data_IF_453799254497
#
_entry.id   IF_453799254497
#
_cell.length_a   1.000
_cell.length_b   1.000
_cell.length_c   1.000
_cell.angle_alpha   90.00
_cell.angle_beta   90.00
_cell.angle_gamma   90.00
#
_symmetry.space_group_name_H-M   'P 1'
#
loop_
_entity.id
_entity.type
_entity.pdbx_description
1 polymer ?
#
# COMPACT_ATOMS: atom_id res chain seq x y z
N UNK A 1 6.57 24.99 -11.01
CA UNK A 1 6.62 23.54 -10.58
C UNK A 1 6.77 23.60 -9.15
N UNK A 2 5.75 23.14 -8.14
CA UNK A 2 5.66 23.16 -6.66
C UNK A 2 5.98 22.16 -6.06
N UNK A 3 5.87 22.12 -4.74
CA UNK A 3 5.18 21.13 -3.84
C UNK A 3 4.04 21.52 -3.11
N UNK A 4 3.48 20.85 -2.27
CA UNK A 4 2.51 21.28 -1.48
C UNK A 4 3.07 20.94 -0.06
N UNK A 5 2.94 21.86 0.61
CA UNK A 5 2.75 21.43 1.99
C UNK A 5 2.06 21.36 3.07
N UNK A 6 1.88 20.99 4.15
CA UNK A 6 0.53 21.13 4.91
C UNK A 6 1.42 21.55 6.38
N UNK A 7 0.18 22.23 7.69
CA UNK A 7 0.43 23.08 8.05
C UNK A 7 0.54 21.68 9.64
N UNK A 8 0.26 22.01 10.66
CA UNK A 8 0.45 20.86 11.93
C UNK A 8 -1.14 20.84 12.55
N UNK A 9 -2.25 20.87 11.18
CA UNK A 9 -3.38 20.26 11.82
C UNK A 9 -3.68 19.18 10.30
N UNK A 10 -4.89 18.68 10.43
CA UNK A 10 -5.06 17.35 9.37
C UNK A 10 -5.49 18.63 8.12
N UNK A 11 -5.13 18.13 7.69
CA UNK A 11 -4.71 18.27 5.45
C UNK A 11 -5.38 17.23 5.13
N UNK A 12 -5.75 17.95 3.76
CA UNK A 12 -6.74 16.94 2.97
C UNK A 12 -6.38 17.35 1.31
N UNK A 13 -5.18 16.74 0.73
CA UNK A 13 -4.72 16.76 -0.60
C UNK A 13 -5.42 15.94 -1.61
N UNK A 14 -6.11 16.45 -2.45
CA UNK A 14 -6.75 16.21 -3.52
C UNK A 14 -6.48 16.04 -4.86
N UNK A 15 -6.18 14.23 -5.34
CA UNK A 15 -6.08 14.47 -7.01
C UNK A 15 -7.30 14.14 -7.99
N UNK A 16 -7.32 15.29 -8.60
CA UNK A 16 -8.20 15.52 -9.39
C UNK A 16 -7.72 15.85 -10.84
N UNK A 17 -6.76 14.68 -11.21
CA UNK A 17 -6.43 14.12 -12.51
C UNK A 17 -5.24 15.30 -12.48
N UNK A 18 -4.02 14.93 -13.72
CA UNK A 18 -3.13 16.09 -14.17
C UNK A 18 -1.61 14.97 -13.16
N UNK A 19 -0.64 15.86 -12.93
CA UNK A 19 0.46 15.26 -12.94
C UNK A 19 0.78 16.46 -11.61
N UNK A 20 1.27 16.72 -10.43
CA UNK A 20 2.25 17.43 -9.46
C UNK A 20 3.59 16.94 -10.04
N UNK A 21 4.54 17.75 -10.34
CA UNK A 21 5.78 17.75 -10.66
C UNK A 21 6.36 17.57 -9.26
N UNK A 22 6.00 18.11 -8.37
CA UNK A 22 6.45 18.23 -7.24
C UNK A 22 6.16 16.99 -5.74
N UNK A 23 6.46 17.43 -4.66
CA UNK A 23 5.84 16.34 -3.79
C UNK A 23 4.90 17.16 -2.98
N UNK A 24 4.05 16.07 -2.50
CA UNK A 24 3.34 16.17 -0.89
C UNK A 24 3.49 15.89 -0.28
N UNK A 25 3.74 17.22 1.16
CA UNK A 25 4.71 17.09 2.62
C UNK A 25 2.93 17.20 2.92
N UNK A 26 2.71 16.22 4.18
CA UNK A 26 1.24 16.37 5.35
C UNK A 26 2.11 17.34 6.34
N UNK A 27 3.54 17.41 6.63
CA UNK A 27 4.68 17.64 8.10
C UNK A 27 3.09 16.91 9.13
N UNK A 28 2.54 18.08 9.90
CA UNK A 28 2.12 17.62 11.52
C UNK A 28 0.54 17.39 11.29
N UNK A 29 -0.14 16.74 12.14
CA UNK A 29 -1.42 16.31 11.86
C UNK A 29 -2.16 14.59 10.95
N UNK A 30 -3.23 14.53 11.05
CA UNK A 30 -3.75 13.39 10.57
C UNK A 30 -4.08 13.55 9.25
N UNK A 31 -2.62 13.67 8.51
CA UNK A 31 -3.19 14.00 7.09
C UNK A 31 -4.17 12.80 5.90
N UNK A 32 -4.52 13.35 4.93
CA UNK A 32 -5.01 12.31 3.96
C UNK A 32 -4.34 12.82 2.13
N UNK A 33 -4.15 11.97 1.70
CA UNK A 33 -4.45 12.41 0.30
C UNK A 33 -5.44 11.28 -0.45
N UNK A 34 -5.96 12.03 -0.95
CA UNK A 34 -7.06 11.06 -2.29
C UNK A 34 -7.65 11.20 -3.74
N UNK A 35 -8.04 10.49 -4.01
CA UNK A 35 -8.22 10.39 -5.57
C UNK A 35 -9.67 11.04 -5.47
N UNK A 36 -9.52 11.93 -6.27
CA UNK A 36 -10.82 12.50 -7.07
C UNK A 36 -11.10 12.59 -8.56
N UNK A 37 -10.46 11.14 -9.17
CA UNK A 37 -10.44 10.69 -10.53
C UNK A 37 -11.21 9.66 -10.69
N UNK A 38 -11.70 9.13 -11.94
CA UNK A 38 -12.42 8.08 -12.53
C UNK A 38 -11.41 7.03 -13.19
N UNK A 39 -9.98 7.29 -12.68
CA UNK A 39 -8.57 6.92 -13.36
C UNK A 39 -8.52 5.50 -11.89
N UNK A 40 -7.91 4.49 -12.09
CA UNK A 40 -7.58 3.61 -11.18
C UNK A 40 -6.24 4.04 -10.94
N UNK A 41 -5.74 4.36 -9.37
CA UNK A 41 -4.83 4.55 -8.76
C UNK A 41 -4.04 3.50 -8.50
N UNK A 42 -2.50 3.55 -8.59
CA UNK A 42 -1.71 2.87 -8.10
C UNK A 42 -1.26 3.33 -6.51
N UNK A 43 -0.87 2.91 -5.61
CA UNK A 43 -0.16 4.10 -4.12
C UNK A 43 0.87 2.41 -3.97
N UNK A 44 1.56 3.16 -3.72
CA UNK A 44 3.31 2.53 -3.17
C UNK A 44 3.67 3.33 -1.99
N UNK A 45 3.71 2.34 -1.57
CA UNK A 45 4.18 2.75 0.33
C UNK A 45 5.40 2.12 0.42
N UNK A 46 6.20 3.40 0.47
CA UNK A 46 8.25 2.84 0.57
C UNK A 46 8.79 2.93 2.36
N UNK A 47 7.96 3.70 2.54
CA UNK A 47 8.07 4.18 3.89
C UNK A 47 6.93 4.34 5.20
N UNK A 48 7.33 4.73 6.17
CA UNK A 48 6.28 5.05 7.64
C UNK A 48 5.39 6.29 6.55
N UNK A 49 4.08 6.66 6.26
CA UNK A 49 3.58 7.46 6.25
C UNK A 49 4.00 8.24 4.85
N UNK A 50 4.26 7.64 4.12
CA UNK A 50 4.99 7.91 2.80
C UNK A 50 5.24 7.09 1.59
N UNK A 51 5.11 7.58 0.51
CA UNK A 51 5.05 6.62 -0.66
C UNK A 51 5.02 7.19 -2.10
N UNK A 52 4.18 6.37 -3.06
CA UNK A 52 3.71 7.48 -4.39
C UNK A 52 2.49 6.76 -4.98
N UNK A 53 2.58 7.89 -5.54
CA UNK A 53 0.71 7.49 -6.50
C UNK A 53 0.73 8.33 -7.83
N UNK A 54 0.75 7.42 -8.46
CA UNK A 54 -0.30 8.41 -10.05
C UNK A 54 -0.86 9.76 -9.51
N UNK A 55 -0.56 10.64 -10.23
CA UNK A 55 -0.78 12.10 -9.75
C UNK A 55 0.14 12.96 -9.15
N UNK A 56 1.26 12.44 -8.34
CA UNK A 56 2.56 12.77 -7.79
C UNK A 56 3.81 12.31 -7.92
N UNK A 57 4.41 13.39 -9.32
CA UNK A 57 5.32 12.55 -9.67
C UNK A 57 6.73 12.04 -8.42
N UNK A 58 6.84 13.15 -7.61
CA UNK A 58 7.95 12.91 -6.55
C UNK A 58 7.47 12.45 -5.06
N UNK A 59 6.39 11.58 -4.86
CA UNK A 59 5.56 11.17 -3.79
C UNK A 59 5.42 12.12 -2.93
N UNK A 60 5.00 11.21 -1.70
CA UNK A 60 4.19 12.20 -0.62
C UNK A 60 4.82 11.81 0.49
N UNK A 61 5.22 12.68 1.30
CA UNK A 61 5.57 12.12 2.88
C UNK A 61 4.50 12.68 3.89
N UNK A 62 4.50 11.69 5.11
CA UNK A 62 3.51 12.47 6.26
C UNK A 62 2.10 12.62 6.17
N UNK A 63 1.70 11.56 5.35
CA UNK A 63 0.36 11.01 4.81
C UNK A 63 -0.11 9.29 5.36
N UNK A 64 -0.49 10.09 6.58
CA UNK A 64 -1.25 8.80 7.28
C UNK A 64 -2.42 7.96 7.07
N UNK A 65 -3.46 8.61 6.06
CA UNK A 65 -4.58 8.24 5.55
C UNK A 65 -4.48 8.23 3.84
N UNK A 66 -4.81 7.25 3.36
CA UNK A 66 -5.10 7.11 1.91
C UNK A 66 -6.43 6.54 1.65
N UNK A 67 -7.56 7.51 0.29
CA UNK A 67 -7.97 7.43 0.01
C UNK A 67 -8.28 6.92 -1.47
N UNK A 68 -8.56 5.75 -2.24
CA UNK A 68 -8.39 5.72 -3.27
C UNK A 68 -9.39 6.67 -4.41
N UNK A 69 -9.57 6.24 -5.25
CA UNK A 69 -10.63 7.50 -6.44
C UNK A 69 -11.66 6.42 -6.83
N UNK A 70 -12.34 6.68 -8.07
CA UNK A 70 -14.00 6.33 -8.41
C UNK A 70 -13.65 4.26 -9.08
N UNK A 71 -12.23 4.52 -9.63
CA UNK A 71 -12.05 3.04 -9.72
C UNK A 71 -11.25 2.31 -9.28
N UNK A 72 -11.17 1.09 -9.54
CA UNK A 72 -10.15 0.13 -8.68
C UNK A 72 -9.10 0.94 -8.10
N UNK A 73 -7.97 0.78 -6.98
CA UNK A 73 -7.15 1.15 -7.02
C UNK A 73 -6.64 -0.48 -6.23
N UNK A 74 -5.24 0.14 -6.44
CA UNK A 74 -4.11 -0.77 -6.23
C UNK A 74 -3.40 -0.41 -4.92
N UNK A 75 -3.25 -0.89 -3.59
CA UNK A 75 -2.25 0.01 -2.22
C UNK A 75 -1.15 -1.35 -2.13
N UNK A 76 0.11 -1.14 -2.44
CA UNK A 76 1.06 -1.66 -2.19
C UNK A 76 1.83 -1.12 -0.97
N UNK A 77 2.06 -2.25 -0.41
CA UNK A 77 3.01 -1.81 0.70
C UNK A 77 4.33 -2.29 0.48
N UNK A 78 5.72 -1.99 0.05
CA UNK A 78 7.04 -2.18 0.23
C UNK A 78 7.85 -2.82 1.54
N UNK A 79 8.43 -3.24 2.18
CA UNK A 79 9.20 -3.95 3.27
C UNK A 79 9.21 -3.05 4.05
N UNK A 80 9.76 -1.77 3.56
CA UNK A 80 9.40 -0.42 4.94
C UNK A 80 8.27 0.61 4.60
N UNK A 81 7.37 0.00 4.00
CA UNK A 81 5.94 0.54 3.72
C UNK A 81 4.98 0.52 4.61
N UNK A 82 4.58 1.36 5.83
CA UNK A 82 3.84 1.63 6.56
C UNK A 82 2.76 2.96 6.66
N UNK A 83 1.55 2.61 7.02
CA UNK A 83 0.57 3.69 7.33
C UNK A 83 -0.11 3.55 9.53
N UNK A 84 0.43 4.87 10.04
CA UNK A 84 -0.39 5.08 11.22
C UNK A 84 -1.85 5.08 11.19
N UNK A 85 -2.60 5.32 9.96
CA UNK A 85 -3.78 6.00 10.14
C UNK A 85 -4.69 4.71 9.06
N UNK A 86 -5.45 4.93 8.09
CA UNK A 86 -6.25 3.95 7.22
C UNK A 86 -6.15 4.37 5.17
N UNK A 87 -6.63 3.02 4.92
CA UNK A 87 -7.04 3.20 3.45
C UNK A 87 -8.23 2.74 3.71
N UNK A 88 -8.76 4.02 2.79
CA UNK A 88 -9.95 3.36 1.55
C UNK A 88 -9.91 3.39 0.77
N UNK A 89 -10.96 2.43 0.31
CA UNK A 89 -10.92 1.92 -1.00
C UNK A 89 -11.52 2.97 -2.47
N UNK A 90 -12.16 3.93 -1.81
CA UNK A 90 -12.72 5.16 -2.65
C UNK A 90 -14.44 4.11 -3.14
N UNK A 91 -14.81 4.66 -4.00
CA UNK A 91 -16.01 4.61 -4.48
C UNK A 91 -16.19 2.76 -5.26
N UNK A 92 -15.46 2.11 -5.53
CA UNK A 92 -15.42 0.58 -6.18
C UNK A 92 -14.96 -0.01 -5.09
N UNK A 93 -15.63 -0.29 -4.18
CA UNK A 93 -15.18 -1.67 -3.22
C UNK A 93 -14.41 -2.74 -3.34
N UNK A 94 -15.67 -3.08 -4.58
CA UNK A 94 -15.00 -4.81 -5.17
C UNK A 94 -13.81 -4.72 -5.91
N UNK A 95 -13.10 -3.89 -6.42
CA UNK A 95 -11.92 -3.22 -7.61
C UNK A 95 -10.88 -3.01 -6.13
N UNK A 96 -10.72 -3.38 -5.33
CA UNK A 96 -9.72 -2.70 -4.64
C UNK A 96 -8.58 -3.74 -4.74
N UNK A 97 -7.16 -3.34 -4.59
CA UNK A 97 -6.48 -4.96 -3.97
C UNK A 97 -5.59 -4.66 -3.30
N UNK A 98 -5.11 -4.75 -2.01
CA UNK A 98 -4.10 -4.39 -1.54
C UNK A 98 -3.09 -5.65 -0.96
N UNK A 99 -1.68 -5.10 -1.73
CA UNK A 99 -0.89 -6.10 -1.41
C UNK A 99 0.53 -5.88 -1.30
N UNK A 100 1.04 -6.99 -0.74
CA UNK A 100 2.10 -6.63 -0.15
C UNK A 100 3.58 -7.06 -0.73
N UNK A 101 4.69 -6.51 -0.66
CA UNK A 101 5.74 -6.76 -2.09
C UNK A 101 6.37 -7.98 -1.69
N UNK A 102 6.44 -8.53 -2.77
CA UNK A 102 7.39 -9.61 -2.48
C UNK A 102 7.00 -10.77 -1.95
N UNK A 103 5.56 -10.79 -1.35
CA UNK A 103 4.63 -11.90 -0.74
C UNK A 103 5.06 -13.06 -2.10
N UNK A 104 5.43 -14.01 -2.19
CA UNK A 104 5.28 -15.20 -2.72
C UNK A 104 3.79 -15.47 -2.33
N UNK A 105 3.13 -15.17 -3.32
CA UNK A 105 1.88 -16.33 -3.45
C UNK A 105 2.26 -17.69 -4.06
N UNK A 106 2.01 -18.53 -2.65
CA UNK A 106 2.03 -20.00 -3.06
C UNK A 106 0.66 -20.48 -3.27
N UNK A 107 0.88 -20.85 -4.84
CA UNK A 107 -0.52 -21.63 -5.31
C UNK A 107 -0.71 -22.69 -4.81
N UNK A 108 -1.48 -22.80 -3.69
CA UNK A 108 -1.77 -24.14 -3.52
C UNK A 108 -2.34 -25.18 -4.25
N UNK A 109 -2.56 -26.41 -4.83
CA UNK A 109 -3.01 -27.08 -5.90
C UNK A 109 -4.69 -27.25 -5.48
N UNK A 110 -5.25 -26.94 -5.97
CA UNK A 110 -6.70 -28.02 -5.28
C UNK A 110 -6.87 -29.48 -4.98
N UNK A 111 -5.97 -30.12 -4.87
CA UNK A 111 -6.10 -31.44 -4.36
C UNK A 111 -4.99 -31.31 -3.04
N UNK A 112 -4.67 -30.45 -2.85
CA UNK A 112 -3.71 -30.59 -1.59
C UNK A 112 -4.72 -30.59 -0.09
N UNK A 113 -4.76 -31.69 0.36
CA UNK A 113 -5.30 -32.13 1.36
C UNK A 113 -4.61 -31.89 2.70
N UNK A 114 -5.01 -31.67 3.89
CA UNK A 114 -4.52 -30.80 4.77
C UNK A 114 -3.34 -31.58 5.50
N UNK A 115 -2.08 -31.63 5.19
CA UNK A 115 -0.87 -32.14 5.80
C UNK A 115 0.13 -31.41 5.89
N UNK A 116 0.15 -30.33 6.54
CA UNK A 116 0.84 -29.16 6.68
C UNK A 116 2.48 -29.25 7.04
N UNK A 117 3.36 -29.55 5.97
CA UNK A 117 4.49 -29.19 6.08
C UNK A 117 5.02 -27.69 5.68
N UNK A 118 5.48 -26.47 6.65
CA UNK A 118 5.80 -25.32 6.41
C UNK A 118 7.51 -25.53 5.86
N UNK A 119 7.92 -25.19 4.27
CA UNK A 119 9.50 -24.99 4.54
C UNK A 119 9.66 -23.66 5.35
N UNK A 120 10.51 -23.48 6.11
CA UNK A 120 10.83 -22.08 6.99
C UNK A 120 11.92 -21.95 5.61
N UNK A 121 11.56 -20.50 4.87
CA UNK A 121 12.24 -19.95 4.22
C UNK A 121 13.71 -19.19 5.07
N UNK A 122 14.66 -19.88 5.90
CA UNK A 122 15.86 -19.33 6.69
C UNK A 122 17.04 -20.20 6.84
N UNK A 123 18.01 -20.18 5.89
CA UNK A 123 19.08 -20.69 5.80
C UNK A 123 19.43 -21.77 4.92
N UNK A 124 20.85 -21.70 4.61
CA UNK A 124 20.93 -22.64 3.23
C UNK A 124 20.93 -23.59 3.06
N UNK A 125 20.93 -24.35 4.10
CA UNK A 125 20.60 -25.86 4.23
C UNK A 125 19.33 -27.07 4.32
N UNK A 126 18.61 -27.51 3.41
CA UNK A 126 17.50 -28.35 3.52
C UNK A 126 17.12 -29.01 4.92
N UNK A 127 16.41 -28.63 5.85
CA UNK A 127 16.27 -29.59 6.97
C UNK A 127 14.73 -29.69 6.73
N UNK A 128 14.26 -31.29 6.40
CA UNK A 128 12.87 -32.03 6.73
C UNK A 128 12.23 -31.77 7.96
N UNK A 129 11.91 -31.09 8.71
CA UNK A 129 11.13 -31.29 10.28
C UNK A 129 9.98 -31.84 9.97
N UNK A 130 9.92 -33.35 10.26
CA UNK A 130 8.74 -33.49 10.32
C UNK A 130 8.02 -33.56 11.83
N UNK A 131 6.74 -32.77 12.08
CA UNK A 131 5.97 -33.07 13.04
C UNK A 131 5.12 -34.28 13.48
N UNK A 132 5.61 -34.95 14.21
CA UNK A 132 4.74 -36.20 14.37
C UNK A 132 3.59 -35.93 15.55
N UNK A 133 2.46 -35.60 14.80
CA UNK A 133 1.21 -35.23 16.05
C UNK A 133 0.92 -37.07 16.59
N UNK A 134 0.47 -36.96 18.15
CA UNK A 134 0.08 -37.71 18.61
C UNK A 134 -1.32 -37.94 18.33
#
# INVERSE_FOLDING_TARGET
MGNLQGGTERDRFILSGGTLSGTVDGNGGDNVVEGNTTNSLTWTLTGTDAGTVIGIASGFTNIANLKGGDAGNTFIFDINGSLSGNIDGGLAPSLNTLQIANTKQYHFPQWADAIKYWLVHDRPNWQLIHFFEC
#
